data_IF_727892075744
#
_entry.id   IF_727892075744
#
_cell.length_a   1.000
_cell.length_b   1.000
_cell.length_c   1.000
_cell.angle_alpha   90.00
_cell.angle_beta   90.00
_cell.angle_gamma   90.00
#
_symmetry.space_group_name_H-M   'P 1'
#
loop_
_entity.id
_entity.type
_entity.pdbx_description
1 polymer ?
#
# COMPACT_ATOMS: atom_id res chain seq x y z
N UNK A 1 5.34 -4.96 6.29
CA UNK A 1 6.29 -3.87 5.24
C UNK A 1 5.51 -4.34 3.73
N UNK A 2 5.25 -5.09 3.74
CA UNK A 2 4.57 -5.52 2.23
C UNK A 2 3.41 -4.41 1.88
N UNK A 3 2.88 -4.28 2.94
CA UNK A 3 0.85 -3.77 2.58
C UNK A 3 1.35 -1.96 2.31
N UNK A 4 2.41 -1.78 2.93
CA UNK A 4 2.37 -0.30 3.07
C UNK A 4 2.87 -0.09 1.48
N UNK A 5 4.03 -1.06 0.82
CA UNK A 5 4.58 -0.71 -0.21
C UNK A 5 3.48 -0.90 -1.19
N UNK A 6 2.56 -1.52 -1.04
CA UNK A 6 1.09 -2.38 -1.92
C UNK A 6 -0.10 -0.97 -1.95
N UNK A 7 0.20 -0.43 -0.82
CA UNK A 7 -1.12 1.00 -0.89
C UNK A 7 -0.04 2.17 -1.09
N UNK A 8 1.32 2.27 -1.20
CA UNK A 8 1.93 3.82 -1.57
C UNK A 8 2.04 3.44 -3.03
N UNK A 9 1.84 2.46 -3.46
CA UNK A 9 2.10 1.80 -5.05
C UNK A 9 0.94 2.11 -5.63
N UNK A 10 0.04 2.03 -5.27
CA UNK A 10 -1.00 1.96 -5.80
C UNK A 10 -1.77 4.07 -5.73
N UNK A 11 -1.17 4.77 -4.86
CA UNK A 11 -1.48 5.52 -4.51
C UNK A 11 -0.89 6.59 -5.62
N UNK A 12 0.70 6.07 -5.80
CA UNK A 12 1.95 6.77 -7.10
C UNK A 12 0.74 6.53 -9.11
N UNK A 13 0.29 5.28 -8.18
CA UNK A 13 -0.03 5.34 -9.62
C UNK A 13 -1.01 6.10 -10.14
N UNK A 14 -1.94 6.13 -8.96
CA UNK A 14 -3.19 7.02 -9.25
C UNK A 14 -2.80 8.71 -9.78
N UNK A 15 -1.55 9.02 -8.52
CA UNK A 15 -1.27 10.29 -8.49
C UNK A 15 -0.59 10.53 -10.08
N UNK A 16 0.22 9.83 -10.87
CA UNK A 16 0.85 9.80 -12.20
C UNK A 16 -0.05 9.99 -13.05
N UNK A 17 -1.54 9.36 -12.64
CA UNK A 17 -2.22 10.01 -13.67
C UNK A 17 -2.82 11.41 -13.56
N UNK A 18 -3.36 11.83 -12.05
CA UNK A 18 -4.40 12.94 -11.96
C UNK A 18 -3.27 13.55 -11.38
N UNK A 19 -2.69 13.73 -11.16
CA UNK A 19 -1.90 14.86 -10.19
C UNK A 19 -2.28 15.15 -9.09
N UNK A 20 -3.32 14.66 -8.48
CA UNK A 20 -3.96 15.05 -7.62
C UNK A 20 -3.69 14.16 -6.24
N UNK A 21 -3.24 14.65 -4.97
CA UNK A 21 -2.79 13.94 -4.05
C UNK A 21 -3.53 13.69 -2.97
N UNK A 22 -4.83 14.26 -2.61
CA UNK A 22 -5.72 13.59 -2.21
C UNK A 22 -6.71 12.87 -2.33
N UNK A 23 -6.87 13.51 -3.89
CA UNK A 23 -7.80 12.03 -4.54
C UNK A 23 -7.14 10.94 -4.57
N UNK A 24 -5.71 11.06 -4.97
CA UNK A 24 -4.89 9.46 -5.18
C UNK A 24 -5.05 8.80 -4.12
N UNK A 25 -4.70 9.13 -2.66
CA UNK A 25 -4.90 8.98 -1.29
C UNK A 25 -5.70 7.98 -1.20
N UNK A 26 -6.72 8.83 -1.37
CA UNK A 26 -8.58 8.32 -1.31
C UNK A 26 -8.89 6.87 -1.64
N UNK A 27 -8.49 7.56 -2.99
CA UNK A 27 -8.26 6.13 -3.94
C UNK A 27 -7.77 4.91 -3.20
N UNK A 28 -6.73 5.02 -3.07
CA UNK A 28 -4.91 3.94 -2.86
C UNK A 28 -5.77 3.13 -1.51
N UNK A 29 -6.13 4.15 -0.58
CA UNK A 29 -7.17 3.52 0.93
C UNK A 29 -8.33 2.96 0.52
N UNK A 30 -9.11 3.28 -0.55
CA UNK A 30 -10.24 2.48 -0.88
C UNK A 30 -10.33 0.93 -1.56
N UNK A 31 -8.89 1.04 -2.44
CA UNK A 31 -8.27 -0.05 -3.22
C UNK A 31 -7.99 -1.13 -2.97
N UNK A 32 -7.25 -0.42 -1.48
CA UNK A 32 -6.32 -1.88 -1.05
C UNK A 32 -7.33 -2.28 0.20
N UNK A 33 -8.05 -1.37 0.51
CA UNK A 33 -8.91 -1.86 2.15
C UNK A 33 -9.19 -3.12 2.56
N UNK A 34 -9.89 -4.43 1.50
CA UNK A 34 -10.11 -5.14 1.57
C UNK A 34 -9.38 -6.41 1.57
N UNK A 35 -8.12 -6.10 0.80
CA UNK A 35 -7.22 -7.23 0.74
C UNK A 35 -6.33 -7.10 2.44
N UNK A 36 -5.69 -5.45 2.84
CA UNK A 36 -5.06 -5.32 4.00
C UNK A 36 -5.83 -6.20 4.89
N UNK A 37 -7.20 -5.71 4.79
CA UNK A 37 -8.01 -6.38 5.99
C UNK A 37 -8.25 -8.05 6.88
N UNK A 38 -8.61 -8.74 5.21
CA UNK A 38 -8.17 -9.89 5.21
C UNK A 38 -6.75 -10.52 5.66
N UNK A 39 -6.24 -9.66 5.17
CA UNK A 39 -4.56 -10.08 5.81
C UNK A 39 -4.30 -9.87 7.22
N UNK A 40 -4.72 -8.76 7.75
CA UNK A 40 -4.64 -8.36 8.71
C UNK A 40 -5.42 -9.31 9.78
N UNK A 41 -6.38 -9.95 9.54
CA UNK A 41 -7.41 -10.89 10.28
C UNK A 41 -6.77 -12.15 10.17
N UNK A 42 -5.95 -12.74 9.42
CA UNK A 42 -5.06 -14.15 9.49
C UNK A 42 -4.34 -13.59 10.06
N UNK A 43 -3.51 -12.95 10.14
CA UNK A 43 -2.33 -12.74 11.01
C UNK A 43 -2.94 -12.70 12.58
N UNK A 44 -3.96 -11.84 12.68
CA UNK A 44 -4.34 -11.68 14.19
C UNK A 44 -5.19 -13.05 14.60
N UNK A 45 -5.42 -13.84 13.86
CA UNK A 45 -6.28 -15.43 14.26
C UNK A 45 -4.82 -15.88 14.37
N UNK A 46 -3.94 -16.29 13.68
CA UNK A 46 -2.25 -16.91 13.98
C UNK A 46 -1.58 -16.63 15.25
N UNK A 47 -1.88 -15.57 15.89
CA UNK A 47 -0.69 -14.94 16.58
C UNK A 47 -2.05 -15.23 17.71
N UNK A 48 -3.00 -14.94 17.40
CA UNK A 48 -4.11 -15.03 18.43
C UNK A 48 -3.99 -16.34 19.31
N UNK A 49 -3.78 -17.59 17.87
CA UNK A 49 -3.84 -19.20 18.50
C UNK A 49 -2.43 -19.10 19.32
N UNK A 50 -1.36 -18.32 19.11
CA UNK A 50 -0.07 -18.55 19.90
C UNK A 50 -0.33 -17.95 21.27
N UNK A 51 -1.09 -16.91 21.28
CA UNK A 51 -1.72 -16.60 22.50
C UNK A 51 -2.29 -17.38 24.00
N UNK A 52 -2.69 -18.68 23.33
CA UNK A 52 -3.92 -19.47 23.67
C UNK A 52 -2.94 -20.61 23.98
N UNK A 53 -1.66 -20.70 23.39
CA UNK A 53 -1.16 -22.14 23.61
C UNK A 53 -0.26 -22.00 25.29
N UNK A 54 0.17 -23.23 25.69
CA UNK A 54 0.34 -23.28 27.13
C UNK A 54 1.38 -22.69 27.37
N UNK A 55 2.68 -22.68 26.27
CA UNK A 55 4.00 -21.77 26.65
C UNK A 55 3.93 -20.32 26.75
N UNK A 56 4.50 -20.07 27.68
CA UNK A 56 4.43 -18.51 28.27
C UNK A 56 4.77 -17.64 27.28
N UNK A 57 6.46 -18.12 27.10
CA UNK A 57 7.04 -17.26 25.90
C UNK A 57 5.95 -16.97 24.96
N UNK A 58 5.62 -18.39 23.82
CA UNK A 58 4.66 -18.25 22.89
C UNK A 58 3.02 -17.23 23.08
N UNK A 59 2.81 -17.20 24.42
CA UNK A 59 1.41 -16.20 24.87
C UNK A 59 1.90 -14.73 25.09
N UNK A 60 3.11 -14.88 25.50
CA UNK A 60 3.38 -12.86 25.30
C UNK A 60 3.96 -12.48 23.99
N UNK A 61 4.58 -13.53 22.96
CA UNK A 61 4.93 -12.78 21.74
C UNK A 61 3.20 -12.81 20.75
N UNK A 62 2.57 -14.11 20.82
CA UNK A 62 1.46 -13.90 20.06
C UNK A 62 0.73 -12.95 20.76
N UNK A 63 0.47 -12.60 21.58
CA UNK A 63 -0.51 -11.61 22.03
C UNK A 63 0.27 -10.26 21.50
N UNK A 64 1.35 -9.75 22.07
CA UNK A 64 2.27 -8.66 21.42
C UNK A 64 1.93 -8.28 20.08
N UNK A 65 1.80 -9.70 19.25
CA UNK A 65 2.06 -9.39 17.66
C UNK A 65 1.14 -9.39 17.36
N UNK A 66 -0.01 -9.74 17.78
CA UNK A 66 -1.46 -9.60 17.40
C UNK A 66 -2.21 -8.13 17.52
N UNK A 67 -2.05 -7.64 18.86
CA UNK A 67 -2.13 -5.82 19.28
C UNK A 67 -1.12 -5.42 18.18
N UNK A 68 0.09 -5.21 17.78
CA UNK A 68 0.63 -4.60 16.81
C UNK A 68 0.42 -4.76 15.59
N UNK A 69 0.11 -5.78 15.05
CA UNK A 69 -0.93 -5.97 13.61
C UNK A 69 -2.16 -5.14 13.62
N UNK A 70 -3.10 -5.18 14.86
CA UNK A 70 -4.09 -4.32 14.64
C UNK A 70 -3.88 -3.04 14.67
N UNK A 71 -3.21 -2.58 15.52
CA UNK A 71 -2.48 -0.68 15.68
C UNK A 71 -2.68 -1.02 14.24
N UNK A 72 -1.39 -1.20 13.10
CA UNK A 72 -1.29 -0.83 12.06
C UNK A 72 -1.80 -1.14 10.87
N UNK A 73 -2.48 -2.22 10.84
CA UNK A 73 -3.88 -2.16 10.17
C UNK A 73 -4.99 -1.28 10.33
N UNK A 74 -5.10 -0.04 12.28
CA UNK A 74 -6.25 0.55 11.67
C UNK A 74 -5.63 1.92 11.81
N UNK A 75 -5.23 2.07 13.13
CA UNK A 75 -4.15 3.50 13.12
C UNK A 75 -2.98 4.07 13.00
N UNK A 76 -2.09 3.08 12.12
CA UNK A 76 -1.30 3.72 11.00
C UNK A 76 -1.46 3.90 9.85
N UNK A 77 -2.59 2.56 9.35
CA UNK A 77 -2.59 2.70 7.94
C UNK A 77 -3.78 4.07 7.64
N UNK A 78 -4.99 4.27 8.47
CA UNK A 78 -6.15 4.58 8.42
C UNK A 78 -5.78 6.31 8.62
N UNK A 79 -5.02 6.55 9.49
CA UNK A 79 -5.10 7.67 10.05
C UNK A 79 -3.32 8.21 9.70
N UNK A 80 -2.45 7.30 10.01
CA UNK A 80 -1.11 8.34 10.22
C UNK A 80 -0.43 8.11 8.85
N UNK A 81 -0.68 7.42 7.80
CA UNK A 81 -0.23 6.88 6.76
C UNK A 81 -0.70 8.45 5.76
N UNK A 82 -2.48 8.32 5.54
CA UNK A 82 -2.97 9.76 5.10
C UNK A 82 -2.72 11.07 5.80
N UNK A 83 -3.17 11.40 6.79
CA UNK A 83 -2.43 12.30 7.51
C UNK A 83 -0.96 12.77 6.99
N UNK A 84 -0.37 11.96 7.28
CA UNK A 84 1.03 12.36 6.58
C UNK A 84 1.07 12.54 5.11
N UNK A 85 0.72 11.78 4.54
CA UNK A 85 0.87 12.21 2.86
C UNK A 85 -0.44 13.13 2.59
N UNK A 86 -0.98 13.77 3.24
CA UNK A 86 -1.58 15.15 3.35
C UNK A 86 -1.16 16.42 3.41
N UNK A 87 -0.32 16.40 5.16
CA UNK A 87 0.18 17.37 5.30
C UNK A 87 1.97 17.51 4.34
N UNK A 88 2.36 16.46 3.72
CA UNK A 88 3.68 16.21 2.73
C UNK A 88 3.65 16.94 1.52
N UNK A 89 2.18 16.71 1.05
CA UNK A 89 1.31 16.87 -0.09
C UNK A 89 2.71 16.93 -1.37
N UNK A 90 2.86 17.84 -2.50
CA UNK A 90 3.45 17.51 -3.31
C UNK A 90 5.04 17.50 -3.12
N UNK A 91 5.77 17.48 -1.46
CA UNK A 91 7.10 16.88 -0.97
C UNK A 91 6.84 15.10 -0.85
N UNK A 92 5.60 14.58 -1.11
CA UNK A 92 5.98 13.11 -1.13
C UNK A 92 6.50 12.67 -2.18
N UNK A 93 6.74 13.62 -3.42
CA UNK A 93 6.89 12.61 -4.71
C UNK A 93 7.85 13.59 -5.05
N UNK A 94 8.77 13.95 -4.54
CA UNK A 94 9.68 14.62 -4.23
C UNK A 94 11.21 13.18 -5.20
N UNK A 95 11.72 13.76 -6.14
CA UNK A 95 12.14 12.44 -6.71
C UNK A 95 13.70 13.20 -6.80
N UNK A 96 14.91 12.99 -5.89
CA UNK A 96 16.47 13.68 -6.45
C UNK A 96 16.29 12.90 -7.79
N UNK A 97 17.06 14.41 -8.25
CA UNK A 97 17.80 14.36 -9.70
C UNK A 97 18.73 13.30 -10.69
N UNK A 98 19.99 12.89 -9.56
CA UNK A 98 20.64 11.97 -9.10
C UNK A 98 20.43 10.73 -9.38
N UNK A 99 18.96 10.20 -9.18
CA UNK A 99 18.53 8.93 -8.91
C UNK A 99 17.94 8.80 -11.17
N UNK A 100 17.30 9.65 -11.67
CA UNK A 100 16.95 9.94 -12.73
C UNK A 100 17.49 8.58 -13.67
N UNK A 101 18.78 7.79 -13.34
CA UNK A 101 19.40 6.91 -14.03
C UNK A 101 18.57 5.39 -13.69
N UNK A 102 17.79 5.47 -12.56
CA UNK A 102 17.27 4.29 -12.72
C UNK A 102 16.21 3.95 -13.54
N UNK A 103 15.83 2.52 -14.28
CA UNK A 103 15.11 2.69 -15.35
C UNK A 103 13.61 2.58 -14.91
N UNK A 104 12.74 3.14 -14.93
CA UNK A 104 11.27 3.18 -14.95
C UNK A 104 10.31 1.91 -14.86
N UNK A 105 10.48 0.81 -14.25
CA UNK A 105 10.07 -0.10 -14.29
C UNK A 105 8.69 -0.18 -14.66
N UNK A 106 7.62 0.38 -15.29
CA UNK A 106 6.46 0.07 -15.35
C UNK A 106 5.94 -1.52 -15.12
N UNK A 107 5.14 -1.82 -14.60
CA UNK A 107 4.50 -3.12 -14.36
C UNK A 107 3.91 -4.03 -15.61
N UNK A 108 2.92 -2.33 -15.89
CA UNK A 108 2.28 -2.26 -17.13
C UNK A 108 2.88 -2.67 -18.51
N UNK A 109 3.18 -3.68 -18.73
CA UNK A 109 4.16 -3.60 -20.13
C UNK A 109 3.67 -3.20 -21.39
N UNK A 110 4.43 -1.86 -22.14
CA UNK A 110 3.70 -1.27 -23.05
C UNK A 110 2.29 -1.97 -24.13
N UNK A 111 1.41 -0.79 -23.94
CA UNK A 111 0.66 -1.31 -24.35
C UNK A 111 0.54 -1.25 -25.56
N UNK A 112 0.84 -2.34 -26.50
CA UNK A 112 1.14 -2.34 -27.86
C UNK A 112 -0.20 -1.14 -28.87
N UNK A 113 0.09 -0.04 -29.21
CA UNK A 113 -0.90 0.37 -29.95
C UNK A 113 -1.05 -0.08 -31.07
N UNK A 114 -2.30 -0.68 -31.24
CA UNK A 114 -2.75 -1.52 -32.27
C UNK A 114 -2.80 -0.52 -33.67
N UNK A 115 -1.56 -0.85 -34.47
CA UNK A 115 -1.84 0.25 -35.89
C UNK A 115 -3.29 -0.23 -36.30
N UNK A 116 -3.40 1.47 -36.31
CA UNK A 116 -4.81 1.82 -37.31
C UNK A 116 -4.89 1.01 -38.33
N UNK A 117 -5.58 -0.03 -39.03
CA UNK A 117 -5.81 -0.09 -39.77
C UNK A 117 -6.47 0.74 -40.79
N UNK A 118 -5.73 1.89 -41.53
CA UNK A 118 -6.17 2.36 -42.78
C UNK A 118 -7.37 1.64 -43.30
N UNK A 119 -8.54 1.86 -43.37
CA UNK A 119 -9.80 2.10 -44.38
C UNK A 119 -9.03 2.52 -45.13
N UNK A 120 -8.43 1.88 -46.36
CA UNK A 120 -8.19 2.50 -47.67
C UNK A 120 -9.55 2.33 -48.56
N UNK A 121 -10.52 3.60 -48.81
CA UNK A 121 -11.30 3.61 -49.60
C UNK A 121 -10.80 3.84 -51.58
#
# INVERSE_FOLDING_TARGET
MDYHVFLLSRIKERYDQTGDNSESVMYGLKSTASIITGAALIMVAVFGGFALGPLSMFQQMGFGLAVAVILDATIVRMVLVPASMELLGDKNWYFPKWLEWLPNISIEGARSSEPSMGSDD
#
